data_IF_989266396644
#
_entry.id   IF_989266396644
#
_cell.length_a   1.000
_cell.length_b   1.000
_cell.length_c   1.000
_cell.angle_alpha   90.00
_cell.angle_beta   90.00
_cell.angle_gamma   90.00
#
_symmetry.space_group_name_H-M   'P 1'
#
loop_
_entity.id
_entity.type
_entity.pdbx_description
1 polymer ?
#
# COMPACT_ATOMS: atom_id res chain seq x y z
N UNK A 1 48.77 20.25 -1.88
CA UNK A 1 48.27 18.98 -1.53
C UNK A 1 46.96 19.34 -0.52
N UNK A 2 45.31 19.88 -1.10
CA UNK A 2 45.22 20.13 0.30
C UNK A 2 43.62 19.42 -0.43
N UNK A 3 43.55 18.21 0.28
CA UNK A 3 42.21 17.81 1.19
C UNK A 3 41.14 17.37 0.13
N UNK A 4 40.94 15.87 -1.00
CA UNK A 4 39.83 15.83 -0.89
C UNK A 4 38.45 14.99 -0.40
N UNK A 5 38.56 15.79 0.69
CA UNK A 5 37.38 15.36 2.12
C UNK A 5 36.38 15.56 1.89
N UNK A 6 35.68 16.78 1.48
CA UNK A 6 34.32 16.88 1.50
C UNK A 6 33.04 16.17 0.29
N UNK A 7 33.33 15.48 0.05
CA UNK A 7 32.51 14.02 -0.77
C UNK A 7 31.79 13.22 0.06
N UNK A 8 32.08 12.66 1.29
CA UNK A 8 31.27 12.05 1.73
C UNK A 8 30.11 12.81 2.50
N UNK A 9 29.72 13.64 2.39
CA UNK A 9 28.41 14.76 3.13
C UNK A 9 27.40 14.36 3.11
N UNK A 10 26.81 14.18 1.87
CA UNK A 10 25.40 13.66 1.28
C UNK A 10 25.28 12.65 1.20
N UNK A 11 25.67 10.91 1.49
CA UNK A 11 25.13 9.88 1.56
C UNK A 11 24.87 9.43 2.50
N UNK A 12 24.82 10.09 3.80
CA UNK A 12 24.25 9.18 5.19
C UNK A 12 23.68 10.43 5.95
N UNK A 13 22.12 11.23 5.46
CA UNK A 13 21.69 11.97 6.28
C UNK A 13 20.49 11.23 7.01
N UNK A 14 20.26 11.44 8.04
CA UNK A 14 18.65 10.89 8.49
C UNK A 14 17.83 11.96 8.68
N UNK A 15 16.72 11.76 9.11
CA UNK A 15 15.16 12.32 8.61
C UNK A 15 15.50 13.38 10.21
N UNK A 16 16.23 13.52 11.16
CA UNK A 16 16.29 14.42 12.41
C UNK A 16 17.54 15.46 11.89
N UNK A 17 18.68 15.82 11.00
CA UNK A 17 19.46 16.42 10.51
C UNK A 17 18.65 17.42 9.50
N UNK A 18 17.35 17.52 8.95
CA UNK A 18 16.98 18.80 8.66
C UNK A 18 16.68 19.92 9.39
N UNK A 19 17.85 20.23 10.49
CA UNK A 19 18.22 21.27 10.90
C UNK A 19 18.63 22.36 10.24
N UNK A 20 18.11 22.76 9.41
CA UNK A 20 18.20 23.97 8.37
C UNK A 20 20.22 23.99 7.69
N UNK A 21 19.80 23.39 6.51
CA UNK A 21 21.16 23.76 5.80
C UNK A 21 20.65 25.26 4.94
N UNK A 22 20.96 26.36 5.30
CA UNK A 22 20.40 27.08 4.90
C UNK A 22 20.47 27.73 3.04
N UNK A 23 19.42 27.97 2.48
CA UNK A 23 19.42 28.03 0.96
C UNK A 23 20.24 28.20 0.35
N UNK A 24 21.31 29.23 0.92
CA UNK A 24 22.17 29.89 0.21
C UNK A 24 23.28 29.20 0.02
N UNK A 25 23.96 28.09 1.23
CA UNK A 25 24.75 27.16 1.50
C UNK A 25 24.79 25.93 0.40
N UNK A 26 23.09 25.70 -0.29
CA UNK A 26 22.66 24.34 -0.99
C UNK A 26 22.79 25.25 -2.25
N UNK A 27 22.58 26.44 -2.67
CA UNK A 27 22.96 27.45 -3.39
C UNK A 27 24.35 27.17 -3.89
N UNK A 28 24.96 27.22 -3.23
CA UNK A 28 27.00 27.44 -3.38
C UNK A 28 27.31 26.32 -3.81
N UNK A 29 26.83 25.12 -2.73
CA UNK A 29 26.81 23.52 -3.19
C UNK A 29 26.55 23.43 -4.86
N UNK A 30 25.21 24.02 -4.70
CA UNK A 30 25.22 23.51 -6.53
C UNK A 30 25.90 24.25 -7.66
N UNK A 31 26.37 25.27 -7.24
CA UNK A 31 27.25 25.95 -8.49
C UNK A 31 28.75 25.45 -8.59
N UNK A 32 29.26 24.73 -7.41
CA UNK A 32 30.41 24.03 -7.16
C UNK A 32 31.00 22.69 -7.96
N UNK A 33 29.81 21.87 -8.19
CA UNK A 33 29.52 20.56 -9.07
C UNK A 33 30.51 20.44 -10.10
N UNK A 34 31.27 19.47 -10.01
CA UNK A 34 32.11 18.51 -11.04
C UNK A 34 31.24 17.73 -11.78
N UNK A 35 31.76 17.56 -13.41
CA UNK A 35 30.78 17.52 -14.64
C UNK A 35 30.29 16.03 -14.07
N UNK A 36 31.74 15.29 -13.13
CA UNK A 36 31.28 13.28 -12.80
C UNK A 36 29.94 13.55 -11.57
N UNK A 37 30.11 14.53 -10.71
CA UNK A 37 29.04 15.02 -9.96
C UNK A 37 27.95 14.88 -10.30
N UNK A 38 27.66 15.82 -11.49
CA UNK A 38 26.48 16.17 -11.84
C UNK A 38 26.24 15.22 -12.74
N UNK A 39 26.52 13.80 -13.53
CA UNK A 39 26.18 12.78 -14.58
C UNK A 39 25.85 12.07 -12.97
N UNK A 40 26.22 12.28 -11.95
CA UNK A 40 25.81 11.45 -10.54
C UNK A 40 24.47 11.73 -10.25
N UNK A 41 24.36 12.81 -10.39
CA UNK A 41 22.96 13.69 -9.78
C UNK A 41 21.75 13.39 -10.90
N UNK A 42 22.14 13.77 -12.06
CA UNK A 42 21.01 13.34 -13.11
C UNK A 42 20.94 11.63 -13.66
N UNK A 43 21.38 10.83 -13.06
CA UNK A 43 21.06 9.19 -12.90
C UNK A 43 19.78 9.09 -11.66
N UNK A 44 20.38 9.97 -10.66
CA UNK A 44 19.70 9.76 -9.44
C UNK A 44 17.95 10.17 -9.89
N UNK A 45 18.50 11.34 -10.47
CA UNK A 45 17.05 12.41 -10.88
C UNK A 45 15.89 11.43 -11.88
N UNK A 46 16.72 10.61 -12.76
CA UNK A 46 16.12 9.71 -13.57
C UNK A 46 15.70 8.60 -12.80
N UNK A 47 16.22 7.66 -11.63
CA UNK A 47 16.07 7.08 -10.86
C UNK A 47 14.59 7.30 -10.36
N UNK A 48 14.51 8.39 -9.86
CA UNK A 48 13.76 9.17 -9.30
C UNK A 48 12.24 9.48 -9.80
N UNK A 49 12.27 9.74 -10.83
CA UNK A 49 11.47 9.75 -11.82
C UNK A 49 10.59 8.79 -12.50
N UNK A 50 11.84 7.55 -12.32
CA UNK A 50 10.93 6.49 -12.56
C UNK A 50 9.78 5.78 -11.66
N UNK A 51 10.51 5.93 -10.76
CA UNK A 51 9.59 5.91 -8.94
C UNK A 51 8.06 6.72 -9.21
N UNK A 52 8.55 7.80 -9.54
CA UNK A 52 7.32 8.94 -9.59
C UNK A 52 6.15 8.64 -10.68
N UNK A 53 6.95 8.22 -11.83
CA UNK A 53 5.46 7.89 -12.72
C UNK A 53 4.95 6.44 -12.76
N UNK A 54 5.58 5.55 -11.84
CA UNK A 54 5.07 4.07 -11.14
C UNK A 54 4.46 4.41 -10.64
N UNK A 55 4.59 5.35 -9.70
CA UNK A 55 3.49 5.73 -8.48
C UNK A 55 1.86 6.53 -8.64
N UNK A 56 2.55 7.52 -9.81
CA UNK A 56 1.20 7.86 -10.46
C UNK A 56 0.35 7.22 -11.64
N UNK A 57 0.72 5.97 -11.87
CA UNK A 57 0.08 5.10 -13.10
C UNK A 57 -0.48 4.56 -12.00
N UNK A 58 0.04 3.88 -10.55
CA UNK A 58 -0.52 3.12 -10.06
C UNK A 58 -1.70 3.94 -9.17
N UNK A 59 -1.99 4.81 -8.64
CA UNK A 59 -3.17 5.96 -7.64
C UNK A 59 -4.36 5.75 -8.67
N UNK A 60 -4.31 5.89 -9.83
CA UNK A 60 -5.73 5.73 -10.22
C UNK A 60 -6.33 4.23 -10.40
N UNK A 61 -5.37 3.47 -10.85
CA UNK A 61 -5.55 1.95 -10.56
C UNK A 61 -6.12 1.76 -8.88
N UNK A 62 -5.29 2.16 -7.82
CA UNK A 62 -5.81 2.12 -6.42
C UNK A 62 -7.28 2.85 -6.04
N UNK A 63 -7.40 3.89 -6.86
CA UNK A 63 -8.31 4.43 -6.32
C UNK A 63 -9.47 3.53 -7.05
N UNK A 64 -9.38 2.93 -8.31
CA UNK A 64 -11.12 2.14 -8.81
C UNK A 64 -10.76 1.50 -7.96
N UNK A 65 -9.95 0.43 -7.64
CA UNK A 65 -9.99 -0.90 -6.49
C UNK A 65 -10.52 -0.75 -5.44
N UNK A 66 -10.01 0.82 -4.58
CA UNK A 66 -10.76 1.35 -3.53
C UNK A 66 -12.62 1.45 -3.56
N UNK A 67 -13.08 2.18 -4.33
CA UNK A 67 -14.41 2.26 -5.03
C UNK A 67 -15.18 0.97 -5.01
N UNK A 68 -14.48 -0.14 -5.71
CA UNK A 68 -15.55 -1.49 -6.25
C UNK A 68 -14.64 -2.11 -4.81
N UNK A 69 -14.02 -1.72 -3.77
CA UNK A 69 -13.84 -2.33 -2.75
C UNK A 69 -14.71 -2.12 -1.28
N UNK A 70 -15.43 -0.79 -1.71
CA UNK A 70 -16.58 -0.34 -1.05
C UNK A 70 -17.76 -1.03 -1.33
N UNK A 71 -17.82 -1.10 -2.66
CA UNK A 71 -19.25 -1.68 -2.83
C UNK A 71 -19.05 -3.10 -2.66
N UNK A 72 -18.09 -4.08 -2.66
CA UNK A 72 -17.93 -5.37 -2.28
C UNK A 72 -18.46 -5.33 -0.53
N UNK A 73 -18.06 -4.46 0.15
CA UNK A 73 -18.02 -4.53 1.35
C UNK A 73 -19.72 -4.13 1.44
N UNK A 74 -20.27 -3.64 0.75
CA UNK A 74 -22.29 -3.56 1.38
C UNK A 74 -22.26 -4.66 0.91
N UNK A 75 -21.90 -4.85 -0.35
CA UNK A 75 -22.90 -6.61 -0.82
C UNK A 75 -22.44 -7.67 0.17
N UNK A 76 -21.54 -8.01 0.72
CA UNK A 76 -20.87 -8.67 2.00
C UNK A 76 -21.47 -8.02 2.98
N UNK A 77 -21.88 -6.98 3.55
CA UNK A 77 -22.68 -6.94 4.67
C UNK A 77 -24.29 -7.08 4.57
N UNK A 78 -24.76 -7.35 3.73
CA UNK A 78 -26.38 -7.60 2.72
C UNK A 78 -26.21 -9.01 3.22
N UNK A 79 -25.24 -9.72 2.47
CA UNK A 79 -25.16 -11.14 2.38
C UNK A 79 -24.95 -11.61 3.91
N UNK A 80 -24.25 -11.09 4.79
CA UNK A 80 -23.96 -11.55 6.15
C UNK A 80 -25.21 -11.50 6.80
N UNK A 81 -25.80 -10.41 6.61
CA UNK A 81 -27.20 -10.51 7.41
C UNK A 81 -28.27 -11.09 7.09
N UNK A 82 -28.24 -11.48 5.60
CA UNK A 82 -29.32 -12.51 5.32
C UNK A 82 -28.69 -13.93 5.64
N UNK A 83 -27.28 -14.29 5.87
CA UNK A 83 -26.79 -15.70 6.35
C UNK A 83 -26.90 -15.91 7.64
N UNK A 84 -27.04 -14.76 8.53
CA UNK A 84 -27.15 -14.68 10.39
C UNK A 84 -28.20 -14.44 10.42
N UNK A 85 -29.57 -14.76 9.40
CA UNK A 85 -30.91 -14.20 9.82
C UNK A 85 -31.69 -15.62 10.21
N UNK A 86 -32.64 -15.67 10.38
CA UNK A 86 -33.61 -16.61 10.57
C UNK A 86 -34.15 -17.13 9.44
N UNK A 87 -34.33 -15.76 8.29
CA UNK A 87 -34.71 -16.43 7.00
C UNK A 87 -34.03 -17.18 6.49
N UNK A 88 -32.59 -17.23 6.81
CA UNK A 88 -32.15 -17.76 5.66
C UNK A 88 -31.67 -19.54 6.37
N UNK A 89 -32.44 -19.53 7.33
CA UNK A 89 -32.38 -20.68 7.84
C UNK A 89 -33.73 -21.50 7.50
N UNK A 90 -34.51 -20.80 7.27
CA UNK A 90 -35.96 -21.10 6.72
C UNK A 90 -35.70 -21.82 5.27
N UNK A 91 -35.41 -20.74 4.51
CA UNK A 91 -34.74 -20.84 2.63
C UNK A 91 -34.02 -22.21 2.84
N UNK A 92 -32.72 -22.50 3.53
CA UNK A 92 -32.08 -24.15 3.64
C UNK A 92 -33.20 -24.64 3.53
N UNK A 93 -33.88 -24.67 4.75
CA UNK A 93 -35.14 -25.68 5.21
C UNK A 93 -35.56 -26.07 4.37
N UNK A 94 -36.31 -25.63 3.56
CA UNK A 94 -37.24 -25.46 2.04
C UNK A 94 -36.55 -26.11 1.44
N UNK A 95 -35.39 -25.43 0.85
CA UNK A 95 -34.48 -26.20 -0.17
C UNK A 95 -34.21 -27.74 0.27
N UNK A 96 -33.78 -28.23 1.38
CA UNK A 96 -33.58 -29.76 1.91
C UNK A 96 -34.72 -30.42 2.22
N UNK A 97 -35.97 -29.51 1.88
CA UNK A 97 -37.25 -30.08 1.27
C UNK A 97 -37.64 -30.86 -0.03
N UNK A 98 -36.93 -30.09 -0.90
CA UNK A 98 -36.52 -30.21 -2.28
C UNK A 98 -38.15 -29.23 -3.16
N UNK A 99 -38.20 -28.13 -2.30
CA UNK A 99 -39.23 -27.24 -2.63
C UNK A 99 -38.68 -26.21 -4.38
N UNK A 100 -37.49 -26.45 -4.22
CA UNK A 100 -37.23 -25.71 -5.22
C UNK A 100 -36.23 -26.24 -6.49
N UNK A 101 -37.20 -25.79 -7.13
CA UNK A 101 -36.58 -26.05 -8.43
C UNK A 101 -36.46 -25.36 -9.58
N UNK A 102 -35.19 -25.70 -10.38
CA UNK A 102 -34.74 -24.24 -11.53
C UNK A 102 -34.34 -23.03 -11.28
N UNK A 103 -33.84 -23.24 -10.31
CA UNK A 103 -32.76 -21.87 -9.39
C UNK A 103 -31.64 -22.22 -8.91
N UNK A 104 -30.62 -21.04 -8.76
CA UNK A 104 -28.98 -21.51 -8.59
C UNK A 104 -29.06 -21.06 -7.40
N UNK A 105 -28.35 -22.26 -6.32
CA UNK A 105 -28.38 -22.72 -4.75
C UNK A 105 -27.49 -22.09 -4.37
N UNK A 106 -26.47 -21.88 -4.88
CA UNK A 106 -24.99 -21.47 -4.21
C UNK A 106 -25.21 -20.98 -2.79
N UNK A 107 -26.14 -20.00 -2.52
CA UNK A 107 -26.34 -19.03 -1.31
C UNK A 107 -26.47 -19.55 -0.45
N UNK A 108 -27.62 -20.54 -0.87
CA UNK A 108 -27.96 -22.13 0.64
C UNK A 108 -26.79 -22.42 1.08
N UNK A 109 -25.44 -22.88 0.34
CA UNK A 109 -24.23 -23.63 1.24
C UNK A 109 -23.73 -23.02 2.11
N UNK A 110 -24.04 -23.57 3.10
CA UNK A 110 -23.45 -23.22 4.49
C UNK A 110 -21.70 -23.17 4.47
N UNK A 111 -21.12 -23.63 3.44
CA UNK A 111 -19.63 -23.73 3.51
C UNK A 111 -19.27 -22.80 2.04
N UNK A 112 -20.41 -22.76 1.20
CA UNK A 112 -19.69 -21.77 0.36
C UNK A 112 -19.73 -20.06 0.91
N UNK A 113 -20.94 -19.64 1.59
CA UNK A 113 -20.90 -18.39 1.94
C UNK A 113 -19.73 -18.16 3.44
N UNK A 114 -19.78 -19.19 3.90
CA UNK A 114 -18.97 -19.13 5.25
C UNK A 114 -17.43 -18.60 4.22
N UNK A 115 -16.69 -19.53 3.58
CA UNK A 115 -15.80 -19.47 3.17
C UNK A 115 -15.60 -17.78 2.10
N UNK A 116 -16.61 -17.70 1.66
CA UNK A 116 -16.23 -16.25 0.81
C UNK A 116 -16.03 -15.33 1.98
N UNK A 117 -16.88 -15.46 3.23
CA UNK A 117 -17.05 -14.03 4.32
C UNK A 117 -15.32 -14.34 5.08
N UNK A 118 -14.37 -15.64 4.95
CA UNK A 118 -13.01 -15.54 5.49
C UNK A 118 -12.41 -15.21 4.31
N UNK A 119 -12.50 -15.43 2.74
CA UNK A 119 -11.77 -14.84 1.82
C UNK A 119 -11.83 -13.39 1.59
N UNK A 120 -12.83 -12.65 1.92
CA UNK A 120 -13.07 -10.87 2.54
C UNK A 120 -12.34 -10.72 3.66
N UNK A 121 -12.45 -11.59 5.00
CA UNK A 121 -11.93 -11.13 6.15
C UNK A 121 -10.18 -10.60 5.91
N UNK A 122 -9.67 -11.90 4.68
CA UNK A 122 -8.50 -11.93 4.98
C UNK A 122 -8.09 -11.33 4.08
N UNK A 123 -8.26 -10.82 3.13
CA UNK A 123 -8.15 -9.44 2.15
C UNK A 123 -8.07 -8.27 3.02
N UNK A 124 -9.26 -8.02 3.68
CA UNK A 124 -9.06 -6.82 4.60
C UNK A 124 -8.34 -6.85 5.15
N UNK A 125 -7.80 -7.85 6.38
CA UNK A 125 -6.07 -7.52 6.80
C UNK A 125 -5.28 -7.44 6.38
N UNK A 126 -4.85 -8.02 4.79
CA UNK A 126 -3.80 -7.65 3.95
C UNK A 126 -4.02 -6.13 3.42
N UNK A 127 -4.76 -5.83 3.06
CA UNK A 127 -5.10 -4.17 2.88
C UNK A 127 -4.36 -3.07 4.15
N UNK A 128 -5.22 -3.34 5.39
CA UNK A 128 -5.09 -2.59 5.85
C UNK A 128 -3.50 -3.00 6.42
N UNK A 129 -2.59 -4.03 6.50
CA UNK A 129 -1.80 -3.98 6.45
C UNK A 129 -0.56 -3.47 5.47
N UNK A 130 -0.89 -2.90 4.20
CA UNK A 130 -0.79 -2.33 2.78
C UNK A 130 -0.95 -0.86 3.53
N UNK A 131 -2.11 -0.81 3.76
CA UNK A 131 -2.06 0.72 4.26
C UNK A 131 -1.07 1.19 5.33
N UNK A 132 -1.01 0.24 6.73
CA UNK A 132 0.36 1.06 7.20
C UNK A 132 1.58 1.04 7.33
N UNK A 133 2.17 0.51 5.93
CA UNK A 133 3.15 0.60 5.19
C UNK A 133 2.95 2.12 4.53
N UNK A 134 2.25 1.97 3.88
CA UNK A 134 2.44 3.86 3.16
C UNK A 134 2.04 4.92 4.38
N UNK A 135 1.98 4.98 5.73
CA UNK A 135 1.85 5.65 5.97
C UNK A 135 2.64 5.83 7.34
N UNK A 136 3.86 4.28 7.11
CA UNK A 136 4.72 4.21 8.36
C UNK A 136 5.99 4.89 7.80
N UNK A 137 6.74 6.05 8.79
CA UNK A 137 7.36 7.43 8.65
C UNK A 137 8.70 5.76 8.30
N UNK A 138 9.42 6.97 7.69
CA UNK A 138 10.58 6.34 7.04
C UNK A 138 11.61 5.56 8.18
N UNK A 139 11.82 4.26 8.02
CA UNK A 139 12.03 4.04 9.50
C UNK A 139 14.36 4.07 8.86
N UNK A 140 14.78 4.96 10.07
CA UNK A 140 16.00 5.21 10.03
C UNK A 140 16.62 3.61 10.56
N UNK A 141 17.38 3.17 9.35
CA UNK A 141 18.36 2.03 9.65
C UNK A 141 19.03 2.42 10.85
N UNK A 142 19.13 1.43 11.75
CA UNK A 142 19.80 1.32 12.86
C UNK A 142 21.39 1.26 12.77
N UNK A 143 22.12 2.74 13.36
CA UNK A 143 23.57 3.15 12.64
C UNK A 143 24.11 1.91 13.63
N UNK A 144 25.08 1.21 12.69
CA UNK A 144 25.80 0.42 12.93
C UNK A 144 26.69 0.36 13.72
N UNK A 145 27.07 0.19 14.95
CA UNK A 145 27.64 0.05 16.04
C UNK A 145 28.85 -0.03 15.50
N UNK A 146 29.91 0.31 15.37
CA UNK A 146 31.18 0.03 15.07
C UNK A 146 31.64 -0.32 16.18
N UNK A 147 31.94 -1.21 16.60
CA UNK A 147 33.05 -1.69 17.84
C UNK A 147 34.85 -2.25 17.23
#
# INVERSE_FOLDING_TARGET
MTSCENNKQVESLTESEYETIELDEIQTLAKHQTPQQLAKRIENIKQMEILMEKLETNYDSFKALQENLEQAGKALQALKAWYFSPEWLLDYAIDESGAYDGIDRGVLSEDGLYNLFLDYSELGSRLEQAALKLTEPNEEEPEKSEG
#
